data_IF_622355950915
#
_entry.id   IF_622355950915
#
_cell.length_a   1.000
_cell.length_b   1.000
_cell.length_c   1.000
_cell.angle_alpha   90.00
_cell.angle_beta   90.00
_cell.angle_gamma   90.00
#
_symmetry.space_group_name_H-M   'P 1'
#
loop_
_entity.id
_entity.type
_entity.pdbx_description
1 polymer ?
#
# COMPACT_ATOMS: atom_id res chain seq x y z
N UNK A 1 19.84 -4.44 3.78
CA UNK A 1 19.46 -5.23 2.10
C UNK A 1 20.16 -5.43 1.46
N UNK A 2 21.25 -5.51 1.31
CA UNK A 2 22.37 -5.07 -0.18
C UNK A 2 22.69 -6.99 0.04
N UNK A 3 22.35 -8.02 1.61
CA UNK A 3 22.51 -9.34 1.33
C UNK A 3 21.28 -10.07 0.67
N UNK A 4 20.62 -9.22 -0.46
CA UNK A 4 19.29 -9.95 -1.14
C UNK A 4 19.58 -9.38 -3.01
N UNK A 5 20.77 -9.00 -3.09
CA UNK A 5 21.05 -8.81 -4.53
C UNK A 5 21.70 -9.97 -4.87
N UNK A 6 21.23 -10.33 -6.17
CA UNK A 6 21.63 -11.59 -7.29
C UNK A 6 22.41 -11.27 -8.06
N UNK A 7 23.02 -11.30 -8.95
CA UNK A 7 24.06 -10.94 -10.14
C UNK A 7 22.48 -10.96 -11.39
N UNK A 8 22.26 -10.16 -12.67
CA UNK A 8 21.41 -9.90 -13.45
C UNK A 8 22.53 -11.15 -14.32
N UNK A 9 21.20 -11.90 -15.02
CA UNK A 9 21.56 -12.68 -15.89
C UNK A 9 22.14 -12.23 -17.22
N UNK A 10 21.76 -10.99 -17.67
CA UNK A 10 21.99 -10.32 -18.74
C UNK A 10 23.68 -9.66 -18.86
N UNK A 11 23.36 -8.38 -17.78
CA UNK A 11 24.77 -7.97 -18.43
C UNK A 11 25.79 -7.93 -16.34
N UNK A 12 25.42 -8.92 -15.42
CA UNK A 12 26.44 -9.16 -14.21
C UNK A 12 25.94 -7.99 -13.07
N UNK A 13 24.76 -7.32 -12.96
CA UNK A 13 24.83 -6.24 -12.56
C UNK A 13 23.94 -6.71 -10.65
N UNK A 14 24.58 -6.01 -9.55
CA UNK A 14 23.86 -6.88 -8.63
C UNK A 14 22.41 -6.05 -8.33
N UNK A 15 21.56 -6.50 -8.75
CA UNK A 15 19.94 -6.15 -8.62
C UNK A 15 19.74 -6.99 -7.16
N UNK A 16 18.62 -6.57 -6.81
CA UNK A 16 17.43 -7.05 -6.19
C UNK A 16 17.08 -8.13 -6.49
N UNK A 17 16.82 -9.57 -5.78
CA UNK A 17 16.31 -10.23 -6.46
C UNK A 17 14.96 -10.59 -6.52
N UNK A 18 14.34 -9.89 -6.09
CA UNK A 18 12.81 -9.44 -6.28
C UNK A 18 12.52 -8.62 -7.15
N UNK A 19 13.72 -8.28 -7.61
CA UNK A 19 13.46 -6.83 -9.15
C UNK A 19 12.89 -7.66 -10.00
N UNK A 20 11.79 -6.90 -10.90
CA UNK A 20 11.27 -6.96 -12.24
C UNK A 20 12.08 -6.78 -13.34
N UNK A 21 13.13 -5.94 -13.62
CA UNK A 21 13.65 -6.15 -14.24
C UNK A 21 15.19 -5.47 -13.65
N UNK A 22 16.37 -5.36 -14.13
CA UNK A 22 17.57 -4.76 -14.23
C UNK A 22 17.36 -3.16 -14.27
N UNK A 23 17.96 -2.66 -13.40
CA UNK A 23 18.22 -0.71 -12.96
C UNK A 23 19.10 -0.65 -14.59
N UNK A 24 19.97 -1.80 -14.41
CA UNK A 24 21.16 -0.91 -15.26
C UNK A 24 21.05 -1.10 -17.32
N UNK A 25 20.83 -2.60 -16.96
CA UNK A 25 20.17 -2.86 -18.76
C UNK A 25 19.03 -3.21 -19.24
N UNK A 26 18.20 -2.89 -18.28
CA UNK A 26 16.22 -3.14 -18.90
C UNK A 26 15.92 -4.67 -18.78
N UNK A 27 17.10 -6.01 -18.32
CA UNK A 27 16.66 -7.10 -18.91
C UNK A 27 15.28 -7.23 -18.31
N UNK A 28 14.43 -7.62 -18.15
CA UNK A 28 12.95 -8.60 -17.38
C UNK A 28 13.60 -9.79 -17.17
N UNK A 29 13.08 -9.86 -15.51
CA UNK A 29 12.99 -10.99 -14.88
C UNK A 29 11.58 -11.55 -15.07
N UNK A 30 11.61 -12.71 -15.55
CA UNK A 30 10.62 -13.47 -15.64
C UNK A 30 9.99 -13.97 -13.86
N UNK A 31 11.50 -14.74 -13.02
CA UNK A 31 10.74 -15.27 -12.06
C UNK A 31 11.27 -14.48 -11.11
N UNK A 32 11.20 -13.34 -10.68
CA UNK A 32 11.77 -12.63 -9.50
C UNK A 32 11.13 -13.39 -8.26
N UNK A 33 12.17 -12.97 -7.31
CA UNK A 33 11.68 -13.49 -5.73
C UNK A 33 10.57 -12.90 -5.06
N UNK A 34 9.96 -13.84 -4.19
CA UNK A 34 8.27 -13.30 -3.70
C UNK A 34 8.80 -12.11 -2.93
N UNK A 35 8.04 -11.28 -2.72
CA UNK A 35 8.24 -9.78 -1.84
C UNK A 35 6.98 -9.91 -0.52
N UNK A 36 6.79 -10.36 0.53
CA UNK A 36 6.12 -10.46 1.41
C UNK A 36 5.42 -9.04 1.76
N UNK A 37 4.15 -9.06 2.42
CA UNK A 37 3.83 -7.79 2.83
C UNK A 37 4.16 -6.71 3.80
N UNK A 38 5.51 -7.41 4.47
CA UNK A 38 6.18 -6.47 5.31
C UNK A 38 7.69 -6.34 4.66
N UNK A 39 7.78 -6.40 3.54
CA UNK A 39 9.22 -6.56 2.67
C UNK A 39 10.17 -7.52 3.15
N UNK A 40 9.59 -8.68 3.63
CA UNK A 40 10.51 -9.99 4.05
C UNK A 40 10.58 -10.72 2.42
N UNK A 41 11.70 -11.07 2.19
CA UNK A 41 11.73 -12.03 0.73
C UNK A 41 11.79 -13.15 1.14
N UNK A 42 10.94 -13.66 0.21
CA UNK A 42 11.12 -15.55 0.27
C UNK A 42 11.49 -16.19 -1.07
N UNK A 43 12.28 -17.56 -0.95
CA UNK A 43 12.79 -18.47 -1.57
C UNK A 43 11.85 -18.54 -3.11
N UNK A 44 10.61 -18.85 -2.93
CA UNK A 44 9.45 -19.09 -3.82
C UNK A 44 9.03 -17.96 -4.31
N UNK A 45 9.20 -18.34 -6.38
CA UNK A 45 9.21 -17.34 -6.90
C UNK A 45 7.92 -16.68 -7.37
N UNK A 46 7.73 -15.57 -7.53
CA UNK A 46 6.58 -14.93 -7.70
C UNK A 46 5.41 -15.74 -9.20
N UNK A 47 4.06 -15.63 -8.86
CA UNK A 47 3.38 -16.34 -9.73
C UNK A 47 2.86 -15.45 -10.89
N UNK A 48 3.32 -13.88 -11.28
CA UNK A 48 3.14 -13.16 -12.18
C UNK A 48 4.12 -11.63 -11.78
N UNK A 49 4.68 -11.52 -12.75
CA UNK A 49 5.63 -9.96 -12.83
C UNK A 49 4.78 -8.93 -12.18
N UNK A 50 3.56 -8.76 -12.82
CA UNK A 50 2.45 -8.07 -12.35
C UNK A 50 1.98 -8.33 -11.31
N UNK A 51 1.34 -8.97 -10.44
CA UNK A 51 1.18 -8.67 -8.90
C UNK A 51 2.96 -8.76 -8.18
N UNK A 52 3.84 -9.34 -8.81
CA UNK A 52 5.30 -8.36 -7.90
C UNK A 52 5.23 -7.44 -8.17
N UNK A 53 4.97 -6.34 -9.39
CA UNK A 53 4.84 -4.75 -9.43
C UNK A 53 3.83 -4.07 -8.59
N UNK A 54 3.17 -4.89 -8.86
CA UNK A 54 1.63 -4.06 -7.64
C UNK A 54 2.40 -4.25 -5.80
N UNK A 55 3.28 -5.37 -5.32
CA UNK A 55 3.79 -5.50 -4.05
C UNK A 55 4.82 -4.56 -4.25
N UNK A 56 5.71 -4.04 -4.65
CA UNK A 56 6.76 -3.11 -4.82
C UNK A 56 6.36 -1.89 -4.41
N UNK A 57 5.11 -1.62 -5.47
CA UNK A 57 4.22 -0.35 -4.93
C UNK A 57 3.85 -0.50 -3.39
N UNK A 58 3.18 -1.36 -2.82
CA UNK A 58 2.83 -1.54 -1.58
C UNK A 58 3.66 -0.86 -0.80
N UNK A 59 4.53 -1.48 -0.93
CA UNK A 59 5.73 -1.32 -0.06
C UNK A 59 7.02 -0.44 -0.17
N UNK A 60 6.34 0.95 -0.97
CA UNK A 60 6.73 2.33 -1.69
C UNK A 60 8.68 1.99 -2.10
N UNK A 61 8.95 0.93 -2.93
CA UNK A 61 9.45 0.50 -3.89
C UNK A 61 8.89 0.43 -5.75
N UNK A 62 10.59 0.81 -6.06
CA UNK A 62 10.22 1.49 -7.36
C UNK A 62 9.79 -0.35 -8.10
N UNK A 63 8.88 -0.14 -9.05
CA UNK A 63 8.25 -1.23 -9.44
C UNK A 63 9.02 -2.62 -10.63
N UNK A 64 10.08 -1.43 -11.01
CA UNK A 64 11.64 -2.49 -11.60
C UNK A 64 12.57 -2.46 -10.88
N UNK A 65 13.24 -1.76 -9.93
CA UNK A 65 14.66 -2.26 -9.24
C UNK A 65 14.38 -2.69 -8.32
N UNK A 66 13.17 -2.29 -7.52
CA UNK A 66 12.64 -2.88 -6.15
C UNK A 66 13.61 -2.01 -4.87
N UNK A 67 14.14 -0.57 -5.45
CA UNK A 67 14.84 0.23 -4.67
C UNK A 67 13.74 1.32 -4.16
N UNK A 68 13.93 1.64 -2.90
CA UNK A 68 13.01 2.49 -1.75
C UNK A 68 13.00 3.52 -2.64
N UNK A 69 11.82 3.93 -2.74
CA UNK A 69 11.26 5.63 -3.23
C UNK A 69 11.83 6.86 -2.10
N UNK A 70 12.81 7.43 -1.98
CA UNK A 70 13.04 9.44 -0.88
C UNK A 70 12.02 9.69 -1.16
N UNK A 71 11.88 10.09 0.21
CA UNK A 71 11.41 11.55 -0.03
C UNK A 71 9.61 11.27 0.19
N UNK A 72 8.32 12.17 -0.30
CA UNK A 72 7.47 11.84 -0.06
C UNK A 72 6.38 12.67 -1.17
N UNK A 73 5.20 12.27 -1.86
CA UNK A 73 4.92 12.16 -2.59
C UNK A 73 4.25 11.27 -3.88
N UNK A 74 3.38 11.71 -5.01
CA UNK A 74 3.09 10.52 -5.89
C UNK A 74 3.84 10.86 -7.30
N UNK A 75 4.49 12.02 -7.48
CA UNK A 75 5.61 12.31 -8.68
C UNK A 75 7.19 11.13 -8.10
N UNK A 76 7.42 10.76 -7.03
CA UNK A 76 8.49 9.88 -6.27
C UNK A 76 8.99 9.33 -8.31
N UNK A 77 10.41 9.59 -8.22
CA UNK A 77 10.81 8.94 -8.60
C UNK A 77 12.27 8.26 -8.15
N UNK A 78 12.76 7.15 -8.79
CA UNK A 78 13.87 6.18 -8.22
C UNK A 78 14.84 6.59 -8.75
N UNK A 79 15.84 7.15 -7.17
CA UNK A 79 17.35 7.46 -8.06
C UNK A 79 18.15 6.33 -8.88
N UNK A 80 18.07 5.62 -8.56
CA UNK A 80 18.97 4.63 -9.58
C UNK A 80 18.09 4.50 -10.76
N UNK A 81 17.01 4.42 -10.91
CA UNK A 81 16.59 3.72 -12.12
C UNK A 81 15.68 4.86 -12.99
N UNK A 82 15.37 6.11 -11.98
CA UNK A 82 14.25 7.35 -13.03
C UNK A 82 12.97 6.94 -12.75
N UNK A 83 12.90 5.50 -12.63
CA UNK A 83 11.32 5.29 -12.74
C UNK A 83 10.70 5.85 -12.13
N UNK A 84 9.57 6.36 -12.31
CA UNK A 84 8.11 6.75 -11.46
C UNK A 84 7.40 6.28 -10.93
N UNK A 85 6.74 5.98 -9.78
CA UNK A 85 5.93 5.06 -9.12
C UNK A 85 4.64 5.00 -9.74
N UNK A 86 4.23 5.76 -10.36
CA UNK A 86 2.82 5.96 -11.05
C UNK A 86 3.36 6.12 -12.72
N UNK A 87 4.41 6.12 -13.63
CA UNK A 87 4.36 6.59 -14.52
C UNK A 87 3.52 5.56 -15.61
N UNK A 88 3.27 4.45 -15.22
CA UNK A 88 2.47 3.28 -16.22
C UNK A 88 0.52 3.78 -15.62
N UNK A 89 -0.01 4.74 -16.15
CA UNK A 89 -1.84 5.01 -16.22
C UNK A 89 -2.10 3.18 -16.31
N UNK A 90 -1.85 2.22 -16.59
CA UNK A 90 -2.48 0.54 -16.46
C UNK A 90 -2.23 0.08 -15.18
N UNK A 91 -0.48 0.33 -14.93
CA UNK A 91 -0.22 -0.51 -13.56
C UNK A 91 -1.24 0.78 -12.30
N UNK A 92 -0.70 2.31 -12.70
CA UNK A 92 -2.13 2.68 -11.41
C UNK A 92 -3.43 2.43 -11.34
N UNK A 93 -4.12 1.92 -12.32
CA UNK A 93 -5.38 1.41 -12.45
C UNK A 93 -5.37 0.48 -11.88
N UNK A 94 -4.65 -0.85 -12.28
CA UNK A 94 -4.30 -2.20 -11.86
C UNK A 94 -4.53 -2.00 -9.88
N UNK A 95 -3.15 -1.04 -9.72
CA UNK A 95 -3.15 -0.69 -8.36
C UNK A 95 -4.35 -0.50 -7.59
N UNK A 96 -4.80 0.43 -7.51
CA UNK A 96 -6.58 0.92 -7.49
C UNK A 96 -7.48 0.05 -6.97
N UNK A 97 -7.05 -0.43 -8.66
CA UNK A 97 -8.17 -2.03 -8.33
C UNK A 97 -8.05 -3.06 -7.14
N UNK A 98 -6.53 -3.43 -7.28
CA UNK A 98 -5.90 -4.29 -6.37
C UNK A 98 -6.45 -3.62 -4.80
N UNK A 99 -6.29 -2.74 -4.31
CA UNK A 99 -6.77 -2.33 -3.25
C UNK A 99 -8.17 -1.92 -2.93
N UNK A 100 -8.81 -1.61 -3.97
CA UNK A 100 -10.22 -1.70 -3.84
C UNK A 100 -11.53 -3.27 -4.10
N UNK A 101 -10.60 -4.26 -4.55
CA UNK A 101 -10.98 -5.84 -4.07
C UNK A 101 -10.65 -6.22 -3.06
N UNK A 102 -10.04 -5.79 -1.87
CA UNK A 102 -10.11 -6.11 -0.68
C UNK A 102 -10.65 -5.32 0.51
N UNK A 103 -11.49 -4.24 -0.21
CA UNK A 103 -12.33 -3.42 0.54
C UNK A 103 -14.22 -4.52 1.02
N UNK A 104 -14.45 -5.02 0.02
CA UNK A 104 -15.52 -6.08 0.83
C UNK A 104 -14.60 -6.72 2.01
N UNK A 105 -13.50 -7.78 1.63
CA UNK A 105 -13.30 -8.75 2.70
C UNK A 105 -12.66 -7.99 4.26
N UNK A 106 -12.27 -6.92 3.72
CA UNK A 106 -11.78 -5.52 4.89
C UNK A 106 -12.99 -5.21 6.15
N UNK A 107 -14.40 -4.91 5.11
CA UNK A 107 -15.66 -4.47 5.57
C UNK A 107 -15.87 -5.68 6.40
N UNK A 108 -15.86 -7.01 5.83
CA UNK A 108 -16.38 -8.36 6.70
C UNK A 108 -15.49 -8.82 7.82
N UNK A 109 -14.52 -8.14 7.89
CA UNK A 109 -13.32 -8.89 8.66
C UNK A 109 -13.44 -7.80 9.89
N UNK A 110 -13.80 -6.39 9.98
CA UNK A 110 -14.06 -5.47 10.20
C UNK A 110 -15.36 -4.88 11.69
N UNK A 111 -16.30 -5.81 10.28
CA UNK A 111 -17.71 -6.59 11.16
C UNK A 111 -17.66 -7.34 12.25
N UNK A 112 -16.84 -8.39 11.84
CA UNK A 112 -16.92 -9.87 12.81
C UNK A 112 -15.62 -9.26 13.89
N UNK A 113 -14.88 -8.29 13.85
CA UNK A 113 -14.19 -7.67 14.58
C UNK A 113 -14.79 -6.90 15.79
N UNK A 114 -15.83 -5.95 14.78
CA UNK A 114 -16.65 -5.21 15.67
C UNK A 114 -17.62 -5.65 16.71
N UNK A 115 -17.90 -7.19 16.59
CA UNK A 115 -18.30 -7.51 17.77
C UNK A 115 -17.54 -7.94 18.88
N UNK A 116 -16.20 -8.00 18.51
CA UNK A 116 -15.36 -7.73 19.99
C UNK A 116 -15.29 -6.54 20.75
N UNK A 117 -16.21 -5.59 21.81
CA UNK A 117 -15.63 -4.43 22.04
C UNK A 117 -15.06 -3.61 21.98
N UNK A 118 -13.93 -3.82 22.36
CA UNK A 118 -12.61 -3.06 22.44
C UNK A 118 -11.55 -3.61 21.56
N UNK A 119 -11.28 -4.97 21.81
CA UNK A 119 -10.06 -5.64 21.37
C UNK A 119 -10.28 -5.57 19.65
N UNK A 120 -11.41 -6.09 19.89
CA UNK A 120 -11.79 -6.49 17.78
C UNK A 120 -11.89 -4.74 17.77
N UNK A 121 -12.51 -3.84 17.47
CA UNK A 121 -12.56 -2.74 17.44
C UNK A 121 -11.20 -2.14 17.24
N UNK A 122 -9.82 -1.81 18.06
CA UNK A 122 -8.28 -1.98 17.94
C UNK A 122 -8.10 -2.79 16.96
N UNK A 123 -8.12 -4.30 16.91
CA UNK A 123 -7.66 -5.13 16.13
C UNK A 123 -8.29 -4.38 14.79
N UNK A 124 -9.71 -4.15 14.08
CA UNK A 124 -10.41 -3.77 13.28
C UNK A 124 -9.87 -2.67 12.70
N UNK A 125 -9.80 -1.42 13.39
CA UNK A 125 -9.09 -0.70 13.24
C UNK A 125 -7.35 -0.47 12.60
N UNK A 126 -6.63 -1.27 13.37
CA UNK A 126 -5.35 -1.71 12.66
C UNK A 126 -5.29 -2.21 11.22
N UNK A 127 -6.22 -3.11 11.38
CA UNK A 127 -6.39 -3.79 10.34
C UNK A 127 -6.46 -3.19 8.94
N UNK A 128 -7.85 -2.79 9.15
CA UNK A 128 -8.05 -1.46 7.69
C UNK A 128 -6.96 -0.69 7.71
N UNK A 129 -6.65 -0.34 8.42
CA UNK A 129 -5.53 0.75 8.05
C UNK A 129 -3.87 0.42 7.66
N UNK A 130 -3.95 -0.36 8.26
CA UNK A 130 -2.65 -1.37 7.65
C UNK A 130 -3.15 -1.78 6.07
N UNK A 131 -4.22 -2.22 5.95
CA UNK A 131 -4.57 -2.69 5.26
C UNK A 131 -5.04 -1.87 3.69
N UNK A 132 -5.84 -0.72 3.63
CA UNK A 132 -6.56 -0.08 2.85
C UNK A 132 -5.88 1.85 3.38
N UNK A 133 -5.04 2.12 4.28
CA UNK A 133 -4.51 3.22 4.06
C UNK A 133 -3.53 3.63 4.03
N UNK A 134 -2.42 2.65 5.15
CA UNK A 134 -0.82 2.72 5.04
C UNK A 134 -0.22 2.71 3.20
N UNK A 135 -1.18 1.86 2.15
CA UNK A 135 -0.81 1.94 1.16
C UNK A 135 -1.18 3.41 0.55
N UNK A 136 -1.76 4.22 0.37
CA UNK A 136 -2.39 5.21 -0.07
C UNK A 136 -1.29 6.54 0.95
N UNK A 137 -1.16 6.17 2.37
CA UNK A 137 -0.58 7.63 3.19
C UNK A 137 0.76 7.30 2.51
N UNK A 138 1.61 6.69 2.64
CA UNK A 138 2.69 6.42 2.15
C UNK A 138 3.47 7.55 1.07
N UNK A 139 2.44 7.98 0.24
CA UNK A 139 2.44 8.66 -0.89
C UNK A 139 1.77 9.84 -0.67
N UNK A 140 1.76 10.41 0.65
CA UNK A 140 0.73 11.50 1.08
C UNK A 140 1.75 12.84 1.62
N UNK A 141 1.76 13.36 1.32
CA UNK A 141 2.79 14.64 2.29
C UNK A 141 2.51 15.39 3.88
N UNK A 142 2.95 15.21 4.79
CA UNK A 142 3.04 15.39 6.01
C UNK A 142 2.10 16.22 6.91
N UNK A 143 1.62 17.36 5.85
CA UNK A 143 0.45 17.93 6.19
C UNK A 143 -0.70 17.35 6.88
N UNK A 144 -0.94 16.35 6.24
CA UNK A 144 -2.04 14.97 6.53
C UNK A 144 -2.27 14.53 7.75
N UNK A 145 -0.46 14.53 8.34
CA UNK A 145 -0.69 13.57 10.01
C UNK A 145 -1.57 14.24 11.04
N UNK A 146 -2.04 15.82 10.81
CA UNK A 146 -2.35 16.11 12.37
C UNK A 146 -3.75 15.87 11.86
N UNK A 147 -4.82 16.06 10.94
CA UNK A 147 -5.99 15.39 11.04
C UNK A 147 -6.14 13.83 11.24
N UNK A 148 -4.79 12.98 10.76
CA UNK A 148 -5.02 11.77 11.19
C UNK A 148 -5.06 11.04 12.83
N UNK A 149 -4.26 12.25 13.00
CA UNK A 149 -3.84 11.85 14.82
C UNK A 149 -5.47 12.06 15.49
N UNK A 150 -5.39 13.70 14.99
CA UNK A 150 -7.11 14.09 15.77
C UNK A 150 -8.29 13.48 15.14
N UNK A 151 -8.49 12.93 14.10
CA UNK A 151 -9.33 11.93 13.75
C UNK A 151 -9.14 10.55 14.97
N UNK A 152 -7.92 10.22 14.84
CA UNK A 152 -8.03 8.95 16.15
C UNK A 152 -8.30 9.54 17.37
N UNK A 153 -8.26 10.38 18.15
CA UNK A 153 -9.00 11.10 18.98
C UNK A 153 -10.25 11.25 19.27
N UNK A 154 -10.64 11.36 18.39
CA UNK A 154 -11.99 11.42 18.17
C UNK A 154 -13.18 10.60 17.72
N UNK A 155 -12.31 9.20 17.02
CA UNK A 155 -12.89 8.20 16.66
C UNK A 155 -12.96 7.40 18.37
N UNK A 156 -11.86 7.19 18.74
CA UNK A 156 -11.39 6.79 20.38
C UNK A 156 -12.84 7.48 21.24
N UNK A 157 -13.01 8.30 20.79
CA UNK A 157 -14.52 9.22 22.00
C UNK A 157 -15.67 8.58 21.24
N UNK A 158 -15.60 9.06 20.11
CA UNK A 158 -17.31 8.50 19.67
C UNK A 158 -17.43 6.96 19.90
N UNK A 159 -16.32 6.05 19.78
CA UNK A 159 -16.38 4.53 19.89
C UNK A 159 -17.06 4.42 20.91
N UNK A 160 -15.97 4.99 22.26
CA UNK A 160 -16.57 5.28 23.81
C UNK A 160 -18.43 5.55 23.99
N UNK A 161 -19.03 6.38 22.90
CA UNK A 161 -20.06 7.11 23.09
C UNK A 161 -20.74 6.05 22.08
N UNK A 162 -20.63 5.57 21.55
CA UNK A 162 -21.46 4.36 20.24
C UNK A 162 -21.29 3.22 20.79
N UNK A 163 -20.43 2.91 21.64
CA UNK A 163 -20.43 1.79 22.37
C UNK A 163 -21.81 1.00 23.48
N UNK A 164 -21.32 2.05 23.91
CA UNK A 164 -23.47 2.32 24.74
C UNK A 164 -24.67 2.35 23.58
N UNK A 165 -24.59 2.48 22.81
CA UNK A 165 -25.56 3.06 21.64
C UNK A 165 -26.08 1.72 21.15
N UNK A 166 -25.13 1.18 20.16
CA UNK A 166 -25.98 0.81 18.40
C UNK A 166 -24.81 -0.69 18.58
N UNK A 167 -23.76 -0.68 19.21
CA UNK A 167 -22.59 -2.34 19.36
C UNK A 167 -21.92 -2.00 18.11
N UNK A 168 -20.70 -2.74 17.84
CA UNK A 168 -19.64 -2.13 17.21
C UNK A 168 -19.51 -2.70 15.79
N UNK A 169 -20.65 -3.31 15.20
CA UNK A 169 -20.78 -4.13 14.51
C UNK A 169 -21.21 -3.12 13.05
N UNK A 170 -21.78 -2.40 13.53
CA UNK A 170 -22.46 -1.45 12.14
C UNK A 170 -21.45 -0.46 12.00
N UNK A 171 -20.59 0.13 13.07
CA UNK A 171 -19.87 1.52 13.38
C UNK A 171 -18.54 1.18 13.07
N UNK A 172 -17.67 -0.02 12.82
CA UNK A 172 -16.38 -0.16 12.44
C UNK A 172 -16.34 -0.07 10.72
N UNK A 173 -17.51 -1.09 10.45
CA UNK A 173 -17.54 -0.98 8.60
C UNK A 173 -18.08 0.10 7.71
N UNK A 174 -18.63 1.19 8.83
CA UNK A 174 -19.19 2.54 8.12
C UNK A 174 -17.98 3.04 8.11
N UNK A 175 -16.76 3.00 9.31
CA UNK A 175 -15.99 4.26 9.49
C UNK A 175 -14.93 3.28 8.72
N UNK A 176 -14.56 2.28 8.41
CA UNK A 176 -13.78 1.79 6.88
C UNK A 176 -14.20 1.95 5.87
N UNK A 177 -15.41 1.53 5.52
CA UNK A 177 -15.69 2.56 4.02
C UNK A 177 -15.41 4.14 4.04
N UNK A 178 -15.88 5.00 5.14
CA UNK A 178 -16.09 6.45 4.86
C UNK A 178 -14.08 6.80 4.44
N UNK A 179 -13.39 6.12 5.42
CA UNK A 179 -11.81 6.52 5.25
C UNK A 179 -10.88 6.27 4.31
N UNK A 180 -12.05 4.93 3.24
CA UNK A 180 -11.49 4.59 2.22
C UNK A 180 -11.56 5.02 0.77
N UNK A 181 -13.01 5.68 1.20
CA UNK A 181 -13.52 6.87 0.02
C UNK A 181 -12.83 8.07 0.20
N UNK A 182 -12.63 8.95 1.47
CA UNK A 182 -11.73 9.72 1.54
C UNK A 182 -10.38 9.93 0.98
N UNK A 183 -9.51 8.61 1.36
CA UNK A 183 -8.56 8.61 1.04
C UNK A 183 -8.37 8.40 -0.72
N UNK A 184 -9.07 7.47 -0.82
CA UNK A 184 -8.77 7.36 -2.70
C UNK A 184 -9.09 8.52 -3.28
N UNK A 185 -10.63 9.23 -2.68
CA UNK A 185 -10.74 10.29 -3.45
C UNK A 185 -9.18 11.34 -3.38
N UNK A 186 -8.73 11.81 -1.93
CA UNK A 186 -7.73 12.44 -1.93
C UNK A 186 -6.55 11.72 -2.73
N UNK A 187 -6.38 11.00 -3.20
CA UNK A 187 -5.21 10.13 -3.73
C UNK A 187 -5.80 10.26 -5.01
N UNK A 188 -6.53 10.30 -5.69
CA UNK A 188 -6.86 10.61 -7.15
C UNK A 188 -6.93 11.90 -7.78
N UNK A 189 -7.28 12.76 -6.53
CA UNK A 189 -7.01 14.28 -6.62
C UNK A 189 -5.52 14.67 -7.21
N UNK A 190 -4.77 13.98 -6.13
CA UNK A 190 -2.97 14.24 -6.10
C UNK A 190 -2.96 13.77 -7.60
N UNK A 191 -3.18 12.70 -7.81
CA UNK A 191 -2.96 12.02 -9.14
C UNK A 191 -3.37 12.93 -10.43
N UNK A 192 -4.87 13.39 -10.36
CA UNK A 192 -5.00 14.05 -11.47
C UNK A 192 -4.64 15.40 -11.04
N UNK A 193 -3.92 15.97 -10.19
CA UNK A 193 -3.08 17.53 -10.04
C UNK A 193 -2.36 17.18 -10.85
N UNK A 194 -1.25 15.86 -10.42
CA UNK A 194 0.05 15.15 -11.34
C UNK A 194 -0.49 14.71 -12.72
N UNK A 195 -1.07 15.14 -12.93
CA UNK A 195 -1.51 14.49 -14.54
C UNK A 195 -1.35 13.11 -14.86
N UNK A 196 -0.99 12.49 -13.78
CA UNK A 196 -0.69 10.82 -14.33
C UNK A 196 -1.97 10.23 -14.35
N UNK A 197 -3.15 10.63 -14.19
CA UNK A 197 -4.52 9.80 -14.33
C UNK A 197 -5.24 10.42 -15.73
#
# INVERSE_FOLDING_TARGET
>A
MEDLKTPCENCGERIHSFATACHHCGAKREHPNFIGFLGGVKDEKAASVEDQKLRLMRLKRSPLSGERFEGKGVEQQCEENGTTAFADKALTQAYIGSVGAKLPKVLLVSAILGIVPVLGLIAGVIYYRLRLVAPFRRYLTFGQSFVTIWLLRIILVVLAILQVSFGGIVAVPLMALLNFLFYRSAFNKALSKANLL
#
